data_IF_297451129626
#
_entry.id   IF_297451129626
#
_cell.length_a   1.000
_cell.length_b   1.000
_cell.length_c   1.000
_cell.angle_alpha   90.00
_cell.angle_beta   90.00
_cell.angle_gamma   90.00
#
_symmetry.space_group_name_H-M   'P 1'
#
loop_
_entity.id
_entity.type
_entity.pdbx_description
1 polymer ?
#
# COMPACT_ATOMS: atom_id res chain seq x y z
N UNK A 1 30.12 22.61 -20.09
CA UNK A 1 28.57 22.69 -20.56
C UNK A 1 27.86 22.45 -18.28
N UNK A 2 27.99 23.64 -17.96
CA UNK A 2 27.43 23.08 -16.10
C UNK A 2 26.25 22.78 -16.17
N UNK A 3 25.66 21.65 -16.17
CA UNK A 3 24.53 20.65 -15.51
C UNK A 3 23.82 21.64 -14.33
N UNK A 4 22.60 22.60 -15.25
CA UNK A 4 21.61 23.07 -13.84
C UNK A 4 21.28 21.91 -12.94
N UNK A 5 21.95 22.02 -11.44
CA UNK A 5 21.13 21.78 -10.37
C UNK A 5 19.59 22.33 -10.34
N UNK A 6 18.98 20.63 -10.95
CA UNK A 6 17.59 21.54 -10.26
C UNK A 6 17.10 21.24 -8.86
N UNK A 7 17.19 22.28 -8.07
CA UNK A 7 17.17 22.93 -7.28
C UNK A 7 16.17 22.34 -6.03
N UNK A 8 16.37 22.00 -5.36
CA UNK A 8 15.48 21.69 -3.85
C UNK A 8 15.17 22.76 -3.60
N UNK A 9 14.47 23.54 -4.07
CA UNK A 9 12.75 24.76 -3.78
C UNK A 9 11.96 23.75 -3.44
N UNK A 10 11.57 22.98 -2.76
CA UNK A 10 10.68 22.32 -2.53
C UNK A 10 9.90 23.81 -2.61
N UNK A 11 8.64 24.32 -3.11
CA UNK A 11 7.54 25.76 -3.06
C UNK A 11 7.24 25.84 -1.83
N UNK A 12 7.85 27.06 -0.52
CA UNK A 12 7.14 27.48 -0.29
C UNK A 12 5.79 27.26 0.22
N UNK A 13 4.81 27.59 -0.13
CA UNK A 13 3.65 27.17 -0.47
C UNK A 13 3.17 25.64 -0.33
N UNK A 14 4.11 25.00 -0.88
CA UNK A 14 3.79 23.38 -0.76
C UNK A 14 4.26 22.61 0.14
N UNK A 15 5.25 22.94 1.11
CA UNK A 15 5.74 22.81 2.16
C UNK A 15 4.52 23.13 3.30
N UNK A 16 3.92 24.38 2.81
CA UNK A 16 3.03 24.67 4.11
C UNK A 16 1.51 24.30 4.07
N UNK A 17 1.56 23.87 2.81
CA UNK A 17 0.40 22.86 2.54
C UNK A 17 0.25 21.54 3.20
N UNK A 18 1.46 21.17 2.53
CA UNK A 18 1.79 19.45 3.04
C UNK A 18 1.73 19.63 5.03
N UNK A 19 2.31 20.44 5.83
CA UNK A 19 2.27 20.41 7.29
C UNK A 19 0.30 20.79 7.68
N UNK A 20 -0.24 21.91 7.35
CA UNK A 20 -1.66 21.61 7.23
C UNK A 20 -2.41 20.59 7.07
N UNK A 21 -2.36 20.10 6.05
CA UNK A 21 -2.72 18.43 5.22
C UNK A 21 -2.23 17.35 7.09
N UNK A 22 -0.94 17.19 7.39
CA UNK A 22 -0.93 16.54 8.17
C UNK A 22 -1.44 16.80 9.96
N UNK A 23 -1.12 18.16 9.92
CA UNK A 23 -2.10 18.81 11.45
C UNK A 23 -3.72 18.24 11.37
N UNK A 24 -4.62 18.53 10.00
CA UNK A 24 -5.34 18.06 10.41
C UNK A 24 -5.70 17.00 10.21
N UNK A 25 -5.08 15.69 9.78
CA UNK A 25 -5.26 13.98 9.94
C UNK A 25 -4.76 14.11 11.36
N UNK A 26 -3.52 14.78 12.48
CA UNK A 26 -3.76 14.35 13.48
C UNK A 26 -4.34 14.54 14.66
N UNK A 27 -5.51 15.76 14.36
CA UNK A 27 -6.63 15.97 14.77
C UNK A 27 -7.82 15.45 14.76
N UNK A 28 -7.92 14.67 13.57
CA UNK A 28 -9.23 13.79 12.93
C UNK A 28 -9.56 12.74 14.32
N UNK A 29 -10.72 12.75 13.97
CA UNK A 29 -11.79 11.84 14.77
C UNK A 29 -11.54 10.48 14.16
N UNK A 30 -12.10 9.58 15.15
CA UNK A 30 -11.78 7.92 14.32
C UNK A 30 -13.25 8.19 13.09
N UNK A 31 -13.92 8.68 13.46
CA UNK A 31 -14.95 8.75 12.56
C UNK A 31 -14.71 9.76 11.41
N UNK A 32 -14.26 10.65 11.30
CA UNK A 32 -14.11 11.69 10.27
C UNK A 32 -12.84 10.67 9.59
N UNK A 33 -11.59 10.25 10.33
CA UNK A 33 -10.27 9.19 9.73
C UNK A 33 -10.77 8.51 8.95
N UNK A 34 -11.84 7.08 9.07
CA UNK A 34 -12.46 6.29 8.94
C UNK A 34 -13.51 6.94 7.64
N UNK A 35 -14.17 7.75 7.49
CA UNK A 35 -14.91 8.23 6.25
C UNK A 35 -14.13 8.97 5.28
N UNK A 36 -13.00 9.82 5.52
CA UNK A 36 -11.87 10.07 4.65
C UNK A 36 -11.18 8.68 3.90
N UNK A 37 -10.75 7.88 4.78
CA UNK A 37 -10.11 6.58 4.43
C UNK A 37 -10.98 5.64 3.29
N UNK A 38 -12.38 5.60 4.10
CA UNK A 38 -13.46 5.28 2.91
C UNK A 38 -13.35 5.60 1.76
N UNK A 39 -14.07 7.18 1.45
CA UNK A 39 -13.09 7.60 0.18
C UNK A 39 -12.55 7.50 -0.16
N UNK A 40 -11.29 7.53 0.00
CA UNK A 40 -10.23 7.12 -0.90
C UNK A 40 -10.32 5.80 -1.17
N UNK A 41 -10.38 4.75 -0.53
CA UNK A 41 -11.08 3.91 -1.07
C UNK A 41 -11.44 3.16 -1.90
N UNK A 42 -12.98 3.83 -1.90
CA UNK A 42 -13.80 4.10 -3.19
C UNK A 42 -13.47 4.17 -4.29
N UNK A 43 -12.69 5.95 -4.15
CA UNK A 43 -11.97 6.22 -5.81
C UNK A 43 -10.76 5.37 -6.15
N UNK A 44 -10.06 4.45 -5.39
CA UNK A 44 -9.08 3.73 -5.58
C UNK A 44 -9.84 2.41 -6.12
N UNK A 45 -10.71 1.70 -5.43
CA UNK A 45 -11.44 0.48 -6.73
C UNK A 45 -12.24 1.34 -7.99
N UNK A 46 -12.99 2.43 -8.08
CA UNK A 46 -13.36 3.06 -9.10
C UNK A 46 -12.29 3.19 -10.40
N UNK A 47 -10.72 3.91 -9.82
CA UNK A 47 -9.77 3.46 -10.97
C UNK A 47 -9.80 2.74 -11.19
N UNK A 48 -9.37 1.44 -10.46
CA UNK A 48 -8.71 0.04 -10.95
C UNK A 48 -10.27 -0.58 -11.69
N UNK A 49 -11.40 -0.30 -11.48
CA UNK A 49 -12.27 -0.76 -12.35
C UNK A 49 -12.42 -0.09 -14.11
N UNK A 50 -11.56 1.05 -13.96
CA UNK A 50 -11.77 1.66 -15.19
C UNK A 50 -10.32 1.49 -15.94
N UNK A 51 -9.08 0.47 -15.39
CA UNK A 51 -7.98 0.57 -15.95
C UNK A 51 -7.92 -0.74 -17.15
N UNK A 52 -7.44 -0.24 -18.04
CA UNK A 52 -7.16 -0.72 -19.26
C UNK A 52 -5.90 -2.06 -18.43
N UNK A 53 -5.95 -3.26 -19.37
CA UNK A 53 -5.00 -4.17 -19.08
C UNK A 53 -3.77 -4.04 -19.14
N UNK A 54 -2.86 -2.56 -20.37
CA UNK A 54 -1.54 -2.52 -20.30
C UNK A 54 -1.64 -1.52 -18.94
N UNK A 55 -2.92 -0.97 -18.60
CA UNK A 55 -2.16 -0.11 -17.08
C UNK A 55 -1.92 -0.98 -15.76
N UNK A 56 -2.84 -1.63 -16.10
CA UNK A 56 -2.90 -3.05 -14.79
C UNK A 56 -1.54 -3.78 -15.03
N UNK A 57 -1.15 -4.18 -15.97
CA UNK A 57 -0.45 -4.70 -16.24
C UNK A 57 1.56 -3.84 -15.51
N UNK A 58 1.27 -3.05 -15.91
CA UNK A 58 2.13 -1.59 -15.67
C UNK A 58 1.93 -1.43 -13.98
N UNK A 59 1.13 -1.61 -13.65
CA UNK A 59 0.73 -1.36 -12.11
C UNK A 59 0.81 -2.73 -11.55
N UNK A 60 0.58 -3.65 -11.84
CA UNK A 60 1.33 -4.58 -10.94
C UNK A 60 2.78 -5.50 -11.35
N UNK A 61 3.22 -4.51 -12.21
CA UNK A 61 4.94 -4.91 -12.49
C UNK A 61 5.49 -3.56 -11.58
N UNK A 62 5.08 -2.79 -11.38
CA UNK A 62 5.86 -1.58 -10.17
C UNK A 62 5.94 -2.46 -9.22
N UNK A 63 4.14 -2.77 -8.56
CA UNK A 63 3.94 -3.42 -7.25
C UNK A 63 4.84 -4.69 -6.95
N UNK A 64 4.93 -5.70 -7.75
CA UNK A 64 5.85 -6.74 -7.79
C UNK A 64 7.64 -6.18 -7.20
N UNK A 65 8.42 -5.44 -8.46
CA UNK A 65 9.26 -5.10 -8.03
C UNK A 65 9.51 -4.17 -6.46
N UNK A 66 8.77 -3.40 -5.84
CA UNK A 66 8.62 -3.13 -5.17
C UNK A 66 8.55 -4.24 -3.83
N UNK A 67 7.71 -5.00 -4.07
CA UNK A 67 8.02 -6.21 -3.76
C UNK A 67 8.75 -6.65 -3.07
N UNK A 68 9.74 -7.11 -3.99
CA UNK A 68 11.03 -7.47 -4.17
C UNK A 68 12.42 -6.75 -3.59
N UNK A 69 12.38 -5.33 -3.83
CA UNK A 69 13.29 -4.80 -3.27
C UNK A 69 13.06 -4.56 -1.87
N UNK A 70 11.52 -4.73 -1.10
CA UNK A 70 11.27 -4.69 0.41
C UNK A 70 11.78 -6.06 0.90
N UNK A 71 11.73 -7.20 0.43
CA UNK A 71 12.34 -8.79 0.75
C UNK A 71 13.44 -8.29 0.55
N UNK A 72 14.49 -7.74 -0.36
CA UNK A 72 15.66 -7.56 -0.56
C UNK A 72 16.76 -6.53 0.53
N UNK A 73 15.64 -5.94 0.74
CA UNK A 73 16.16 -4.73 2.64
C UNK A 73 15.51 -6.15 3.92
N UNK A 74 14.84 -6.31 3.70
CA UNK A 74 14.33 -7.60 5.20
C UNK A 74 15.62 -7.44 6.07
N UNK A 75 15.39 -7.66 7.56
CA UNK A 75 16.44 -7.52 8.08
C UNK A 75 15.79 -9.34 8.14
N UNK A 76 16.69 -10.51 9.59
CA UNK A 76 16.42 -11.84 9.04
C UNK A 76 15.08 -11.69 10.54
N UNK A 77 15.26 -11.33 11.23
CA UNK A 77 13.82 -11.24 12.02
C UNK A 77 12.66 -10.68 11.44
N UNK A 78 12.56 -9.82 10.86
CA UNK A 78 11.54 -9.65 10.00
C UNK A 78 11.21 -10.67 8.63
N UNK A 79 11.90 -11.49 7.99
CA UNK A 79 11.97 -11.82 7.39
C UNK A 79 11.60 -13.68 8.13
N UNK A 80 11.71 -13.94 8.86
CA UNK A 80 11.28 -15.06 10.13
C UNK A 80 10.10 -14.78 10.26
N UNK A 81 9.68 -13.57 10.77
CA UNK A 81 8.31 -12.95 11.42
C UNK A 81 7.11 -13.14 10.09
N UNK A 82 7.69 -12.93 8.80
CA UNK A 82 7.03 -12.89 7.54
C UNK A 82 6.84 -14.21 7.18
N UNK A 83 7.67 -15.41 7.20
CA UNK A 83 7.85 -16.60 6.89
C UNK A 83 6.90 -17.16 7.72
N UNK A 84 6.38 -16.96 9.15
CA UNK A 84 5.73 -17.46 10.21
C UNK A 84 4.22 -17.23 9.76
N UNK A 85 3.79 -16.36 9.53
CA UNK A 85 2.58 -15.74 9.15
C UNK A 85 2.17 -16.31 7.99
N UNK A 86 2.94 -16.51 6.86
CA UNK A 86 2.32 -17.23 5.25
C UNK A 86 2.34 -18.79 6.01
N UNK A 87 3.44 -19.18 6.86
CA UNK A 87 3.12 -20.80 7.02
C UNK A 87 1.67 -21.00 7.81
N UNK A 88 1.44 -20.02 8.81
CA UNK A 88 0.24 -20.03 9.87
C UNK A 88 -0.87 -19.36 8.64
N UNK A 89 -1.13 -18.97 7.87
CA UNK A 89 -1.84 -18.68 6.67
C UNK A 89 -2.56 -19.86 6.02
N UNK A 90 -1.31 -20.63 5.01
CA UNK A 90 -1.35 -21.82 4.77
C UNK A 90 -2.19 -22.46 5.19
N UNK A 91 -1.82 -22.65 6.39
CA UNK A 91 -2.21 -24.01 7.54
C UNK A 91 -4.06 -23.40 7.63
N UNK A 92 -4.29 -22.27 7.83
CA UNK A 92 -6.04 -21.57 7.91
C UNK A 92 -6.56 -22.09 6.48
N UNK A 93 -5.77 -22.03 5.49
CA UNK A 93 -6.68 -22.02 4.18
C UNK A 93 -6.89 -23.11 4.01
N UNK A 94 -5.93 -24.46 4.09
CA UNK A 94 -6.36 -26.08 4.39
C UNK A 94 -7.43 -26.73 4.88
N UNK A 95 -7.21 -25.78 7.01
CA UNK A 95 -8.34 -26.29 7.35
C UNK A 95 -9.77 -25.90 6.86
N UNK A 96 -9.61 -24.30 6.31
CA UNK A 96 -11.15 -23.86 6.11
C UNK A 96 -11.22 -25.16 4.68
N UNK A 97 -10.59 -25.73 3.48
CA UNK A 97 -10.74 -25.89 2.69
C UNK A 97 -11.84 -27.60 3.12
N UNK A 98 -10.96 -27.92 3.87
CA UNK A 98 -10.93 -29.27 4.28
C UNK A 98 -12.56 -28.96 5.41
N UNK A 99 -12.74 -28.35 5.96
CA UNK A 99 -14.18 -27.97 6.69
C UNK A 99 -15.31 -27.72 5.22
N UNK A 100 -15.09 -26.91 4.03
CA UNK A 100 -15.94 -26.86 3.50
C UNK A 100 -15.94 -28.25 2.45
N UNK A 101 -14.90 -29.37 2.50
CA UNK A 101 -14.84 -30.35 1.96
C UNK A 101 -16.20 -31.44 2.87
N UNK A 102 -16.07 -31.34 3.84
CA UNK A 102 -16.74 -32.30 4.99
C UNK A 102 -18.56 -31.37 4.91
N UNK A 103 -18.25 -30.20 5.04
CA UNK A 103 -19.49 -29.85 4.87
C UNK A 103 -20.57 -29.74 2.98
N UNK A 104 -19.80 -30.23 2.36
CA UNK A 104 -20.08 -30.85 1.14
C UNK A 104 -21.26 -31.93 0.74
#
# INVERSE_FOLDING_TARGET
MPKRKRGITGDAASRREAIRKRERRVVETEEERSRRLSTIAQRGQDRRAEETEEKRNSRLAVMGQGSQQGRAEETEEQRNSRLVIMAQRGQERRAERTNQQRNS
#
